data_IF_415775891398
#
_entry.id   IF_415775891398
#
_cell.length_a   1.000
_cell.length_b   1.000
_cell.length_c   1.000
_cell.angle_alpha   90.00
_cell.angle_beta   90.00
_cell.angle_gamma   90.00
#
_symmetry.space_group_name_H-M   'P 1'
#
loop_
_entity.id
_entity.type
_entity.pdbx_description
1 polymer ?
#
# COMPACT_ATOMS: atom_id res chain seq x y z
N UNK A 1 -11.87 -26.88 -0.40
CA UNK A 1 -10.30 -27.77 -0.20
C UNK A 1 -8.73 -26.91 0.28
N UNK A 2 -8.30 -27.70 0.91
CA UNK A 2 -7.27 -26.84 2.01
C UNK A 2 -6.08 -26.06 0.63
N UNK A 3 -5.86 -25.23 0.41
CA UNK A 3 -4.71 -24.63 -0.36
C UNK A 3 -3.05 -24.88 -0.19
N UNK A 4 -3.01 -25.64 1.00
CA UNK A 4 -1.93 -26.16 1.26
C UNK A 4 -1.48 -27.20 0.90
N UNK A 5 -1.94 -28.01 -0.23
CA UNK A 5 -1.37 -29.04 -1.01
C UNK A 5 -0.94 -28.31 -2.83
N UNK A 6 -1.73 -27.18 -2.99
CA UNK A 6 -1.21 -26.32 -4.05
C UNK A 6 0.10 -25.41 -4.24
N UNK A 7 0.70 -25.25 -5.41
CA UNK A 7 1.93 -24.93 -6.05
C UNK A 7 1.60 -23.28 -5.18
N UNK A 8 2.77 -22.66 -4.92
CA UNK A 8 2.29 -21.36 -4.18
C UNK A 8 1.38 -20.61 -5.38
N UNK A 9 1.77 -20.66 -6.99
CA UNK A 9 1.31 -20.14 -7.62
C UNK A 9 0.19 -20.59 -7.63
N UNK A 10 -0.47 -21.26 -7.63
CA UNK A 10 -1.71 -21.85 -7.58
C UNK A 10 -2.50 -21.58 -6.60
N UNK A 11 -2.20 -21.42 -5.35
CA UNK A 11 -3.06 -20.89 -4.39
C UNK A 11 -3.37 -19.15 -4.06
N UNK A 12 -1.87 -18.59 -4.67
CA UNK A 12 -2.44 -17.25 -4.94
C UNK A 12 -3.30 -17.05 -6.31
N UNK A 13 -3.36 -17.63 -7.04
CA UNK A 13 -4.08 -17.50 -8.54
C UNK A 13 -5.56 -17.91 -7.94
N UNK A 14 -5.70 -18.80 -7.13
CA UNK A 14 -7.29 -18.89 -6.50
C UNK A 14 -7.68 -18.02 -5.33
N UNK A 15 -6.69 -17.42 -4.95
CA UNK A 15 -7.04 -16.34 -3.92
C UNK A 15 -7.46 -15.17 -5.12
N UNK A 16 -6.59 -14.54 -5.79
CA UNK A 16 -6.32 -12.91 -6.60
C UNK A 16 -7.16 -13.22 -8.06
N UNK A 17 -7.27 -14.11 -8.50
CA UNK A 17 -7.31 -15.04 -9.79
C UNK A 17 -5.91 -15.20 -10.81
N UNK A 18 -6.12 -15.94 -11.31
CA UNK A 18 -4.82 -16.59 -12.44
C UNK A 18 -3.78 -14.86 -13.55
N UNK A 19 -5.21 -14.01 -13.54
CA UNK A 19 -4.09 -12.87 -14.37
C UNK A 19 -4.01 -11.69 -13.38
N UNK A 20 -3.94 -11.54 -12.26
CA UNK A 20 -3.43 -11.23 -11.34
C UNK A 20 -2.06 -11.55 -10.25
N UNK A 21 -1.52 -13.06 -10.87
CA UNK A 21 -0.23 -13.82 -10.45
C UNK A 21 0.30 -13.31 -11.78
N UNK A 22 1.78 -12.61 -11.23
CA UNK A 22 2.98 -13.06 -12.44
C UNK A 22 3.77 -13.35 -12.27
N UNK A 23 4.79 -14.45 -13.00
CA UNK A 23 5.45 -15.06 -12.63
C UNK A 23 6.55 -15.14 -13.95
N UNK A 24 8.32 -15.44 -13.43
CA UNK A 24 8.91 -15.42 -14.17
C UNK A 24 9.43 -14.11 -15.45
N UNK A 25 9.50 -13.73 -16.50
CA UNK A 25 9.57 -12.87 -17.41
C UNK A 25 8.68 -11.57 -17.06
N UNK A 26 7.78 -12.18 -17.02
CA UNK A 26 6.39 -11.03 -16.31
C UNK A 26 6.77 -10.23 -15.33
N UNK A 27 8.02 -10.58 -14.32
CA UNK A 27 7.90 -9.88 -12.88
C UNK A 27 9.07 -9.23 -13.25
N UNK A 28 9.79 -9.08 -14.32
CA UNK A 28 10.97 -7.90 -14.79
C UNK A 28 10.73 -6.57 -14.71
N UNK A 29 9.50 -5.99 -14.46
CA UNK A 29 9.00 -4.52 -14.10
C UNK A 29 9.27 -4.30 -12.73
N UNK A 30 8.98 -5.76 -11.72
CA UNK A 30 9.15 -5.22 -10.57
C UNK A 30 10.33 -5.75 -9.68
N UNK A 31 11.55 -6.29 -10.47
CA UNK A 31 12.16 -6.52 -10.29
C UNK A 31 13.63 -6.05 -9.77
N UNK A 32 13.17 -4.30 -10.19
CA UNK A 32 14.46 -3.40 -9.36
C UNK A 32 13.46 -2.11 -9.30
N UNK A 33 14.36 -1.75 -8.40
CA UNK A 33 14.15 -0.25 -8.27
C UNK A 33 14.51 0.69 -8.61
N UNK A 34 13.86 1.79 -8.36
CA UNK A 34 13.82 2.96 -8.89
C UNK A 34 15.15 3.25 -9.44
N UNK A 35 16.43 3.45 -8.77
CA UNK A 35 17.81 4.06 -8.87
C UNK A 35 18.39 2.65 -9.28
N UNK A 36 17.97 2.01 -10.03
CA UNK A 36 18.51 0.82 -10.58
C UNK A 36 19.85 -0.25 -9.58
N UNK A 37 19.73 0.50 -8.21
CA UNK A 37 20.82 0.05 -6.97
C UNK A 37 20.64 -1.01 -6.84
N UNK A 38 19.27 -2.05 -6.40
CA UNK A 38 19.14 -2.56 -5.93
C UNK A 38 18.07 -3.65 -6.90
N UNK A 39 18.57 -5.48 -7.08
CA UNK A 39 17.89 -5.64 -7.39
C UNK A 39 17.18 -7.45 -7.00
N UNK A 40 15.91 -7.58 -6.59
CA UNK A 40 15.57 -8.78 -6.18
C UNK A 40 14.63 -9.50 -7.22
N UNK A 41 14.69 -10.59 -7.60
CA UNK A 41 13.66 -11.39 -8.28
C UNK A 41 12.68 -12.12 -7.67
N UNK A 42 10.83 -11.50 -7.41
CA UNK A 42 10.26 -12.10 -7.01
C UNK A 42 9.68 -13.32 -7.16
N UNK A 43 9.76 -14.42 -6.50
CA UNK A 43 9.13 -15.66 -6.23
C UNK A 43 8.04 -15.36 -7.77
N UNK A 44 7.30 -14.59 -7.26
CA UNK A 44 5.58 -13.67 -7.92
C UNK A 44 5.76 -12.11 -7.89
N UNK A 45 4.81 -11.75 -8.14
CA UNK A 45 3.98 -10.65 -8.06
C UNK A 45 2.62 -10.94 -8.38
N UNK A 46 1.93 -10.14 -6.97
CA UNK A 46 0.85 -11.10 -6.72
C UNK A 46 -0.10 -9.44 -6.61
N UNK A 47 -1.30 -9.29 -7.03
CA UNK A 47 -2.14 -7.70 -7.51
C UNK A 47 -3.33 -7.79 -6.93
N UNK A 48 -3.59 -8.05 -5.65
CA UNK A 48 -4.75 -8.24 -4.88
C UNK A 48 -6.10 -6.82 -5.26
N UNK A 49 -6.87 -7.35 -5.92
CA UNK A 49 -7.97 -5.89 -5.89
C UNK A 49 -8.87 -5.41 -5.02
N UNK A 50 -8.81 -6.02 -3.78
CA UNK A 50 -9.42 -5.58 -2.31
C UNK A 50 -8.98 -5.93 -1.24
N UNK A 51 -9.47 -5.22 -0.19
CA UNK A 51 -8.67 -5.73 1.46
C UNK A 51 -8.77 -6.79 1.77
N UNK A 52 -9.52 -7.42 1.34
CA UNK A 52 -10.20 -9.23 1.35
C UNK A 52 -8.99 -9.94 0.60
N UNK A 53 -9.17 -9.90 -0.20
CA UNK A 53 -7.87 -10.10 -1.01
C UNK A 53 -6.44 -9.92 -0.59
N UNK A 54 -6.15 -9.05 -0.01
CA UNK A 54 -4.70 -8.74 0.57
C UNK A 54 -5.09 -9.53 2.29
N UNK A 55 -6.10 -9.69 2.82
CA UNK A 55 -6.05 -10.71 4.14
C UNK A 55 -5.63 -11.74 4.00
N UNK A 56 -6.62 -12.33 2.71
CA UNK A 56 -6.09 -14.01 2.49
C UNK A 56 -4.94 -14.58 1.74
N UNK A 57 -4.33 -13.44 1.15
CA UNK A 57 -2.98 -13.86 0.58
C UNK A 57 -1.96 -13.95 1.94
N UNK A 58 -2.09 -12.75 2.81
CA UNK A 58 -1.25 -12.91 3.73
C UNK A 58 -1.78 -13.93 5.20
N UNK A 59 -2.53 -14.58 4.99
CA UNK A 59 -3.13 -15.17 6.17
C UNK A 59 -2.31 -16.68 5.36
N UNK A 60 -2.66 -16.95 4.07
CA UNK A 60 -1.76 -17.99 3.42
C UNK A 60 -0.02 -17.91 3.77
N UNK A 61 0.13 -16.85 3.59
CA UNK A 61 1.70 -16.49 3.36
C UNK A 61 2.18 -16.77 4.88
N UNK A 62 1.41 -16.33 6.42
CA UNK A 62 1.64 -17.09 7.74
C UNK A 62 1.67 -18.15 7.84
N UNK A 63 0.84 -19.08 7.19
CA UNK A 63 0.27 -20.55 7.21
C UNK A 63 1.52 -21.10 6.29
N UNK A 64 1.84 -20.84 5.61
CA UNK A 64 2.94 -21.39 4.93
C UNK A 64 4.84 -21.15 5.28
N UNK A 65 4.73 -19.88 5.81
CA UNK A 65 5.90 -18.94 6.09
C UNK A 65 6.66 -18.50 5.14
N UNK A 66 5.85 -18.40 4.12
CA UNK A 66 6.47 -17.09 2.66
C UNK A 66 6.31 -15.40 3.14
N UNK A 67 7.61 -15.42 2.93
CA UNK A 67 7.84 -13.92 3.06
C UNK A 67 7.01 -13.01 2.26
N UNK A 68 6.46 -11.77 1.86
CA UNK A 68 5.78 -10.90 1.95
C UNK A 68 6.32 -9.88 1.20
N UNK A 69 7.11 -8.63 0.23
CA UNK A 69 7.38 -7.41 0.15
C UNK A 69 6.29 -6.89 -0.21
N UNK A 70 5.27 -5.86 0.66
CA UNK A 70 4.19 -4.80 -0.06
C UNK A 70 5.10 -3.77 -1.20
N UNK A 71 4.57 -3.34 -1.98
CA UNK A 71 5.22 -2.32 -3.19
C UNK A 71 3.95 -1.68 -3.67
N UNK A 72 4.40 -0.29 -3.70
CA UNK A 72 2.78 0.67 -4.07
C UNK A 72 3.82 1.39 -4.99
N UNK A 73 3.68 2.37 -5.26
CA UNK A 73 4.34 2.95 -7.00
C UNK A 73 5.67 2.57 -7.49
N UNK A 74 6.88 1.37 -6.43
CA UNK A 74 8.32 1.70 -6.92
C UNK A 74 8.91 2.58 -6.82
N UNK A 75 8.90 3.67 -6.09
CA UNK A 75 9.64 4.75 -6.47
C UNK A 75 10.68 5.22 -5.48
N UNK A 76 10.67 4.11 -4.27
CA UNK A 76 11.39 4.09 -2.44
C UNK A 76 13.07 3.95 -3.22
N UNK A 77 13.90 4.99 -2.00
CA UNK A 77 15.77 4.90 -2.41
C UNK A 77 15.77 3.98 -1.66
N UNK A 78 15.80 3.00 -0.77
CA UNK A 78 16.49 2.14 0.32
C UNK A 78 16.57 0.99 -0.23
N UNK A 79 16.19 0.66 -1.27
CA UNK A 79 16.33 -1.02 -1.32
C UNK A 79 15.40 -1.86 -1.05
N UNK A 80 14.05 -0.86 -0.08
CA UNK A 80 13.63 -1.67 0.46
C UNK A 80 11.77 -2.88 0.07
N UNK A 81 11.99 -2.41 -1.46
CA UNK A 81 10.83 -3.57 -1.90
C UNK A 81 11.98 -4.33 -2.86
N UNK A 82 12.68 -4.70 -2.20
CA UNK A 82 13.33 -5.67 -3.54
C UNK A 82 13.07 -7.41 -2.74
N UNK A 83 12.89 -7.97 -3.51
CA UNK A 83 12.12 -8.99 -2.87
C UNK A 83 12.52 -10.68 -3.08
N UNK A 84 13.70 -10.57 -3.18
CA UNK A 84 14.43 -11.87 -3.95
C UNK A 84 13.75 -13.09 -3.01
N UNK A 85 13.10 -13.37 -3.90
CA UNK A 85 12.32 -15.23 -3.32
C UNK A 85 11.27 -14.88 -2.23
N UNK A 86 10.98 -13.89 -2.27
CA UNK A 86 9.82 -13.60 -1.76
C UNK A 86 8.33 -13.08 -2.81
N UNK A 87 7.66 -13.39 -2.23
CA UNK A 87 6.26 -12.95 -2.77
C UNK A 87 6.02 -11.08 -2.94
N UNK A 88 6.12 -10.25 -4.31
CA UNK A 88 5.65 -9.17 -3.67
C UNK A 88 4.37 -8.71 -4.06
N UNK A 89 3.62 -8.08 -3.33
CA UNK A 89 2.22 -7.74 -3.09
C UNK A 89 2.34 -6.36 -3.59
N UNK A 90 1.79 -6.70 -4.86
CA UNK A 90 1.52 -4.71 -5.66
C UNK A 90 0.36 -4.51 -5.37
N UNK A 91 0.05 -3.42 -4.89
CA UNK A 91 -1.77 -2.37 -4.50
C UNK A 91 -1.37 -1.79 -5.99
N UNK A 92 -0.89 -1.83 -7.01
CA UNK A 92 -1.52 -1.11 -8.39
C UNK A 92 -2.54 -1.12 -8.68
N UNK A 93 -3.44 -2.46 -8.34
CA UNK A 93 -4.91 -2.63 -8.26
C UNK A 93 -6.25 -1.57 -7.75
N UNK A 94 -5.67 -1.54 -6.86
CA UNK A 94 -6.56 -0.98 -5.20
C UNK A 94 -6.53 0.53 -5.40
N UNK A 95 -6.70 1.48 -6.18
CA UNK A 95 -6.43 3.01 -6.79
C UNK A 95 -7.90 3.69 -6.73
N UNK A 96 -8.88 3.48 -5.96
CA UNK A 96 -10.27 4.09 -5.98
C UNK A 96 -10.17 5.55 -5.06
N UNK A 97 -10.28 6.42 -5.18
CA UNK A 97 -10.81 7.31 -4.66
C UNK A 97 -12.41 6.75 -3.97
N UNK A 98 -12.63 6.44 -2.80
CA UNK A 98 -13.68 6.06 -2.39
C UNK A 98 -14.81 7.27 -2.28
N UNK A 99 -14.00 8.14 -1.40
CA UNK A 99 -15.15 9.19 -1.08
C UNK A 99 -14.34 11.10 -1.06
N UNK A 100 -14.44 11.59 -1.76
CA UNK A 100 -14.17 12.98 -1.08
C UNK A 100 -15.13 13.92 -0.58
N UNK A 101 -15.06 14.63 0.74
CA UNK A 101 -15.96 15.29 1.48
C UNK A 101 -15.40 16.61 1.80
N UNK A 102 -15.87 17.59 0.25
CA UNK A 102 -15.72 19.12 0.52
C UNK A 102 -15.05 20.07 1.73
N UNK A 103 -16.44 19.90 2.28
CA UNK A 103 -16.62 20.81 3.68
C UNK A 103 -16.46 20.50 5.16
N UNK A 104 -15.52 19.06 4.88
CA UNK A 104 -15.35 18.66 6.08
C UNK A 104 -13.07 18.63 5.29
N UNK A 105 -13.02 18.58 4.11
CA UNK A 105 -11.77 18.68 3.65
C UNK A 105 -10.67 17.27 4.02
N UNK A 106 -11.97 15.93 3.73
CA UNK A 106 -11.01 14.69 3.78
C UNK A 106 -11.61 14.01 2.83
N UNK A 107 -10.83 13.52 2.35
CA UNK A 107 -10.89 12.40 1.39
C UNK A 107 -10.53 10.98 1.65
N UNK A 108 -11.07 9.77 1.33
CA UNK A 108 -11.25 8.44 1.47
C UNK A 108 -10.47 7.82 0.24
N UNK A 109 -9.37 7.22 0.43
CA UNK A 109 -8.60 6.86 -0.26
C UNK A 109 -7.94 5.20 -0.41
N UNK A 110 -7.82 4.52 -1.05
CA UNK A 110 -6.98 3.09 -1.52
C UNK A 110 -5.32 3.75 -1.50
N UNK A 111 -4.45 2.42 -1.00
CA UNK A 111 -3.35 2.63 -0.72
C UNK A 111 -2.27 2.75 -2.03
N UNK A 112 -3.07 2.13 -3.06
CA UNK A 112 -2.42 1.89 -4.85
C UNK A 112 -2.91 3.46 -5.47
N UNK A 113 -3.83 4.35 -4.86
CA UNK A 113 -3.98 5.30 -5.52
C UNK A 113 -2.84 6.17 -5.99
N UNK A 114 -2.55 6.79 -7.13
CA UNK A 114 -1.25 7.52 -7.69
C UNK A 114 -1.73 8.89 -6.76
N UNK A 115 -0.64 10.07 -6.30
CA UNK A 115 -0.65 10.72 -5.63
C UNK A 115 -0.96 12.05 -6.66
N UNK A 116 -1.08 12.38 -7.70
CA UNK A 116 -1.36 12.49 -8.90
C UNK A 116 -2.21 12.93 -9.34
N UNK A 117 -2.92 11.78 -9.26
CA UNK A 117 -4.57 11.25 -9.61
C UNK A 117 -5.55 11.75 -7.93
N UNK A 118 -4.96 11.86 -6.95
CA UNK A 118 -5.53 12.34 -5.72
C UNK A 118 -5.60 13.91 -6.19
N UNK A 119 -4.44 14.53 -6.13
CA UNK A 119 -4.30 15.95 -6.25
C UNK A 119 -5.59 16.29 -7.52
N UNK A 120 -5.48 15.65 -8.76
CA UNK A 120 -6.30 16.21 -9.33
C UNK A 120 -8.00 16.17 -9.48
N UNK A 121 -8.30 15.06 -8.43
CA UNK A 121 -9.72 14.89 -7.96
C UNK A 121 -10.16 15.92 -7.10
N UNK A 122 -8.86 16.42 -5.97
CA UNK A 122 -9.71 16.95 -4.98
C UNK A 122 -9.56 18.65 -5.78
N UNK A 123 -8.70 19.26 -6.74
CA UNK A 123 -8.64 20.76 -7.66
C UNK A 123 -10.27 20.38 -7.95
N UNK A 124 -11.03 19.60 -8.41
CA UNK A 124 -12.24 19.40 -8.77
C UNK A 124 -13.19 20.40 -7.78
N UNK A 125 -12.69 20.54 -7.03
CA UNK A 125 -13.47 20.73 -5.57
C UNK A 125 -12.70 21.79 -4.48
N UNK A 126 -12.01 23.03 -5.51
CA UNK A 126 -11.06 24.48 -5.18
C UNK A 126 -10.44 23.33 -4.02
N UNK A 127 -9.67 22.64 -3.66
CA UNK A 127 -8.88 21.79 -2.72
C UNK A 127 -7.79 21.08 -3.22
N UNK A 128 -6.79 21.20 -2.53
CA UNK A 128 -5.76 20.85 -2.98
C UNK A 128 -5.54 19.35 -1.69
N UNK A 129 -4.40 18.45 -2.39
CA UNK A 129 -3.74 17.53 -1.58
C UNK A 129 -2.24 18.08 -0.67
N UNK A 130 -1.83 18.23 0.18
CA UNK A 130 -0.84 19.14 0.72
C UNK A 130 0.80 18.13 0.29
N UNK A 131 0.18 16.87 0.53
CA UNK A 131 1.76 16.05 0.19
C UNK A 131 1.78 16.04 -1.46
N UNK A 132 3.27 16.78 -1.32
CA UNK A 132 3.59 17.02 -2.67
C UNK A 132 5.54 16.49 -2.80
N UNK A 133 5.99 15.97 -3.80
CA UNK A 133 7.23 15.31 -4.23
C UNK A 133 7.43 15.10 -5.81
N UNK A 134 8.61 15.02 -6.09
CA UNK A 134 8.89 14.82 -7.06
C UNK A 134 8.32 13.31 -7.90
N UNK A 135 8.46 12.32 -7.07
CA UNK A 135 7.73 10.97 -7.44
C UNK A 135 5.89 10.88 -8.14
N UNK A 136 5.37 11.94 -7.51
CA UNK A 136 4.12 12.13 -7.38
C UNK A 136 3.36 11.48 -8.74
N UNK A 137 3.82 11.24 -9.95
CA UNK A 137 3.04 10.70 -10.47
C UNK A 137 2.94 8.71 -10.80
N UNK A 138 3.99 8.72 -10.19
CA UNK A 138 3.52 7.08 -9.77
C UNK A 138 4.45 6.59 -8.40
N UNK A 139 3.99 7.27 -7.38
CA UNK A 139 4.27 7.27 -6.11
C UNK A 139 2.47 7.11 -5.64
N UNK A 140 2.03 5.87 -5.08
CA UNK A 140 1.18 5.46 -4.09
C UNK A 140 0.86 5.79 -2.73
N UNK A 141 -0.51 6.75 -2.61
CA UNK A 141 -0.38 7.10 -1.02
C UNK A 141 -0.04 5.81 -0.18
N UNK A 142 -0.36 4.49 -0.42
CA UNK A 142 0.40 3.75 0.51
C UNK A 142 1.88 3.54 1.06
N UNK A 143 2.32 3.85 -0.04
CA UNK A 143 3.50 3.75 0.21
C UNK A 143 4.18 5.47 0.87
N UNK A 144 3.21 6.50 0.33
CA UNK A 144 3.83 7.67 0.95
C UNK A 144 3.70 7.35 2.63
N UNK A 145 2.46 6.57 2.80
CA UNK A 145 2.24 6.61 4.80
C UNK A 145 2.93 5.81 4.83
N UNK A 146 3.45 4.45 4.12
CA UNK A 146 4.51 3.36 4.81
C UNK A 146 5.85 4.32 4.96
N UNK A 147 6.41 5.18 4.23
CA UNK A 147 7.40 5.84 4.25
C UNK A 147 7.50 7.03 5.14
N UNK A 148 6.37 7.46 5.41
CA UNK A 148 6.12 8.64 5.96
C UNK A 148 6.61 9.64 5.38
N UNK A 149 6.61 9.88 4.06
CA UNK A 149 7.12 10.92 3.14
C UNK A 149 6.32 11.98 3.78
N UNK A 150 7.64 13.02 3.36
CA UNK A 150 7.33 14.57 3.58
C UNK A 150 7.23 15.07 2.37
N UNK A 151 7.56 16.41 1.64
CA UNK A 151 7.64 16.79 0.04
C UNK A 151 8.39 18.84 0.34
N UNK A 152 8.22 18.91 -0.41
CA UNK A 152 8.81 20.12 -1.04
C UNK A 152 7.29 21.34 0.60
N UNK A 153 6.15 20.66 0.46
CA UNK A 153 5.22 21.32 1.34
C UNK A 153 4.83 21.12 2.66
N UNK A 154 6.12 20.36 3.26
CA UNK A 154 6.09 19.68 4.34
C UNK A 154 6.06 21.15 5.53
N UNK A 155 7.07 21.82 5.43
CA UNK A 155 7.26 23.45 6.29
C UNK A 155 5.76 23.56 6.96
N UNK A 156 4.82 23.56 5.76
CA UNK A 156 3.47 24.47 5.99
C UNK A 156 2.52 23.30 6.19
N UNK A 157 2.26 22.27 6.30
CA UNK A 157 1.63 21.30 6.45
C UNK A 157 1.76 20.20 7.22
N UNK A 158 3.05 20.37 7.32
CA UNK A 158 3.75 18.33 7.73
C UNK A 158 4.14 17.22 6.73
N UNK A 159 4.08 16.30 7.78
CA UNK A 159 4.48 15.11 6.89
C UNK A 159 3.46 14.22 6.23
N UNK A 160 3.14 12.97 6.02
CA UNK A 160 2.04 12.06 5.94
C UNK A 160 1.44 11.96 7.11
N UNK A 161 1.83 11.78 7.93
CA UNK A 161 1.96 11.34 9.62
C UNK A 161 0.85 12.76 10.15
N UNK A 162 1.11 13.68 9.45
CA UNK A 162 0.28 14.72 9.82
C UNK A 162 -0.82 15.08 9.35
N UNK A 163 -0.90 14.17 7.76
CA UNK A 163 -2.01 14.29 7.25
C UNK A 163 -2.86 13.54 7.32
N UNK A 164 -2.83 12.10 8.23
CA UNK A 164 -3.44 11.00 8.20
C UNK A 164 -4.11 11.16 8.97
N UNK A 165 -5.65 10.84 8.90
CA UNK A 165 -6.80 11.00 9.79
C UNK A 165 -7.16 9.32 10.16
N UNK A 166 -6.98 8.43 9.25
CA UNK A 166 -7.54 7.07 9.99
C UNK A 166 -6.60 6.16 8.43
N UNK A 167 -6.43 4.94 9.30
CA UNK A 167 -5.98 3.37 8.51
C UNK A 167 -7.08 2.62 8.47
N UNK A 168 -6.88 2.20 7.05
CA UNK A 168 -7.18 0.41 7.14
C UNK A 168 -5.95 -0.58 6.82
N UNK A 169 -5.59 -1.39 7.49
CA UNK A 169 -4.50 -2.12 7.37
C UNK A 169 -4.88 -3.43 7.49
N UNK A 170 -3.46 -4.69 6.73
CA UNK A 170 -3.83 -6.13 7.12
C UNK A 170 -2.72 -6.15 7.69
N UNK A 171 -3.08 -7.10 8.98
CA UNK A 171 -1.69 -7.94 9.73
C UNK A 171 -1.14 -9.08 8.51
N UNK A 172 0.20 -9.56 8.89
CA UNK A 172 0.91 -10.51 9.04
C UNK A 172 0.08 -11.71 9.15
N UNK A 173 -0.75 -11.78 10.32
CA UNK A 173 -1.57 -12.93 10.24
C UNK A 173 -3.16 -12.76 9.36
N UNK A 174 -3.30 -12.03 8.23
CA UNK A 174 -4.19 -11.73 8.00
C UNK A 174 -5.65 -11.14 8.92
N UNK A 175 -5.65 -10.52 9.70
CA UNK A 175 -6.40 -9.62 10.41
C UNK A 175 -6.74 -8.00 10.19
N UNK A 176 -7.48 -8.11 9.37
CA UNK A 176 -8.04 -6.46 9.20
C UNK A 176 -8.19 -5.60 10.11
N UNK A 177 -7.56 -4.67 10.48
CA UNK A 177 -8.08 -3.57 11.09
C UNK A 177 -8.27 -2.12 10.36
N UNK A 178 -9.33 -1.96 11.64
CA UNK A 178 -10.12 -0.52 10.64
C UNK A 178 -9.59 0.32 11.57
N UNK A 179 -8.74 0.99 11.28
CA UNK A 179 -8.98 2.39 12.28
C UNK A 179 -9.25 3.84 11.31
N UNK A 180 -9.86 3.58 10.44
CA UNK A 180 -10.48 4.59 9.63
C UNK A 180 -11.22 5.73 10.56
N UNK A 181 -10.61 7.12 10.66
CA UNK A 181 -11.56 8.10 10.73
C UNK A 181 -11.49 9.10 10.46
N UNK A 182 -12.67 10.03 10.57
CA UNK A 182 -12.90 11.41 10.00
C UNK A 182 -12.72 12.27 11.05
N UNK A 183 -12.36 12.05 12.46
CA UNK A 183 -12.14 13.35 13.18
C UNK A 183 -10.99 13.56 13.56
N UNK A 184 -10.73 14.91 13.31
CA UNK A 184 -9.37 15.62 14.11
C UNK A 184 -8.68 15.67 15.06
N UNK A 185 -10.23 15.21 16.40
CA UNK A 185 -9.81 15.01 17.83
C UNK A 185 -9.82 13.92 18.02
N UNK A 186 -9.49 12.93 18.65
CA UNK A 186 -10.39 11.32 18.82
C UNK A 186 -8.85 11.00 19.61
N UNK A 187 -9.74 11.10 20.97
CA UNK A 187 -8.64 10.21 22.30
C UNK A 187 -9.34 9.28 22.82
N UNK A 188 -10.19 8.10 22.10
CA UNK A 188 -10.59 7.13 22.58
C UNK A 188 -9.64 5.76 22.45
N UNK A 189 -8.41 5.96 23.51
CA UNK A 189 -7.18 4.94 23.28
C UNK A 189 -6.16 5.31 22.56
N UNK A 190 -4.77 4.38 22.23
CA UNK A 190 -3.85 4.58 21.78
C UNK A 190 -4.12 4.84 20.30
N UNK A 191 -3.49 5.62 19.83
CA UNK A 191 -3.24 6.43 18.14
C UNK A 191 -2.32 5.17 17.39
N UNK A 192 -2.68 3.57 17.47
CA UNK A 192 -2.45 2.80 16.59
C UNK A 192 -1.91 2.95 14.93
N UNK A 193 -2.80 3.43 14.74
CA UNK A 193 -2.57 4.07 13.22
C UNK A 193 -1.22 4.79 12.81
N UNK A 194 -0.47 5.38 13.69
CA UNK A 194 0.86 5.97 13.87
C UNK A 194 1.74 4.73 14.19
N UNK A 195 1.62 3.59 14.94
CA UNK A 195 2.55 2.46 14.54
C UNK A 195 2.88 1.98 13.07
N UNK A 196 1.58 2.42 12.57
CA UNK A 196 1.72 1.86 10.96
C UNK A 196 2.15 2.99 10.04
N UNK A 197 1.85 4.18 9.87
CA UNK A 197 2.48 5.54 8.97
C UNK A 197 4.18 5.04 9.77
N UNK A 198 5.08 5.30 8.78
CA UNK A 198 6.80 4.86 8.67
C UNK A 198 7.30 3.35 9.44
N UNK A 199 6.22 2.65 9.27
CA UNK A 199 6.14 1.37 9.07
C UNK A 199 7.45 0.27 8.47
N UNK A 200 7.01 1.31 6.77
CA UNK A 200 7.92 0.49 5.77
C UNK A 200 7.06 -0.62 5.48
N UNK A 201 6.05 -1.39 5.50
CA UNK A 201 5.46 -2.58 5.63
C UNK A 201 5.81 -3.55 6.27
N UNK A 202 6.44 -3.57 7.24
CA UNK A 202 7.18 -4.13 8.40
C UNK A 202 5.88 -4.98 9.01
N UNK A 203 5.15 -4.08 9.68
CA UNK A 203 3.79 -3.97 10.54
C UNK A 203 2.80 -4.30 9.99
N UNK A 204 2.21 -4.15 8.59
CA UNK A 204 1.02 -4.65 8.33
C UNK A 204 1.03 -4.11 6.68
N UNK A 205 -0.01 -4.59 5.92
CA UNK A 205 0.12 -3.61 4.64
C UNK A 205 -1.21 -2.84 4.50
N UNK A 206 -1.22 -1.77 4.56
CA UNK A 206 -1.99 -0.56 4.35
C UNK A 206 -2.88 -0.69 3.11
N UNK A 207 -4.15 -0.37 3.51
CA UNK A 207 -5.00 -1.06 2.25
C UNK A 207 -5.82 0.35 2.31
N UNK A 208 -6.04 1.32 2.89
CA UNK A 208 -6.49 2.35 2.54
C UNK A 208 -6.63 3.71 3.66
N UNK A 209 -7.09 4.71 3.43
CA UNK A 209 -6.43 5.55 4.20
C UNK A 209 -7.60 7.01 4.39
#
# INVERSE_FOLDING_TARGET
>A
MSTDTLSPIDALSAIVGAAHVLTGDATDSHARDWAGEHQGMPLAVVRPGSTKEVSEVLKWANRTGTAIVPRGGGTGLTGATAAGGAVLLSMERMRAIREIRPESRVAVVEAGAILSTIHDAVAEHDLIFPLFFGARGSAMLGGALSTNAGGSNVLRYGNTRDLCLGIEAVLPDGQIVNLMSQLHKDNSGYNLRQLLVGAEGTLGVITAA
#
